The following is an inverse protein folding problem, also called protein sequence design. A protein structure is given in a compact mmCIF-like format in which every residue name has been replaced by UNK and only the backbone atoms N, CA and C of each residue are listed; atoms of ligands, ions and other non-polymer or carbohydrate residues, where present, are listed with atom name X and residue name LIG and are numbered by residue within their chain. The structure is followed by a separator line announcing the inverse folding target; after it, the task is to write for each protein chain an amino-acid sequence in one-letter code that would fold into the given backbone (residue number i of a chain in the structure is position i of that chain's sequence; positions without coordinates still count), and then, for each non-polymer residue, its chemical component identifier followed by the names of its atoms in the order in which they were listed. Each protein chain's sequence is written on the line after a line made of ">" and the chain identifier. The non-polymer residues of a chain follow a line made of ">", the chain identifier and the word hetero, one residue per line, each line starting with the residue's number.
data_IF_603344781378
#
_entry.id   IF_603344781378
#
_cell.length_a   1.000
_cell.length_b   1.000
_cell.length_c   1.000
_cell.angle_alpha   90.00
_cell.angle_beta   90.00
_cell.angle_gamma   90.00
#
_symmetry.space_group_name_H-M   'P 1'
#
loop_
_entity.id
_entity.type
_entity.pdbx_description
1 polymer ?
#
# COMPACT_ATOMS: atom_id res chain seq x y z
N UNK A 1 5.61 -1.61 19.20
CA UNK A 1 5.85 -0.16 18.56
C UNK A 1 7.40 0.66 18.29
N UNK A 2 7.67 0.74 17.66
CA UNK A 2 9.19 1.34 17.50
C UNK A 2 8.77 3.17 17.59
N UNK A 3 8.67 3.58 18.33
CA UNK A 3 9.17 4.84 18.28
C UNK A 3 10.54 5.46 17.81
N UNK A 4 10.81 6.18 17.42
CA UNK A 4 12.03 7.00 16.88
C UNK A 4 12.45 7.83 17.84
N UNK A 5 13.30 7.10 18.34
CA UNK A 5 13.67 8.05 19.52
C UNK A 5 15.06 8.19 19.68
N UNK A 6 15.76 9.40 19.94
CA UNK A 6 17.61 9.77 19.73
C UNK A 6 17.69 8.71 20.35
N UNK A 7 19.05 8.52 20.39
CA UNK A 7 19.96 7.72 21.35
C UNK A 7 20.43 8.33 22.93
N UNK A 8 19.70 10.17 23.69
CA UNK A 8 19.37 10.53 24.68
C UNK A 8 18.40 9.68 25.23
N UNK A 9 17.10 9.89 24.21
CA UNK A 9 15.61 9.61 24.84
C UNK A 9 15.68 7.88 24.96
N UNK A 10 16.81 7.44 24.31
CA UNK A 10 16.52 5.90 24.87
C UNK A 10 16.88 5.65 26.39
N UNK A 11 17.88 6.45 26.69
CA UNK A 11 18.41 6.43 28.41
C UNK A 11 17.35 6.93 29.15
N UNK A 12 16.52 7.71 28.39
CA UNK A 12 15.65 8.25 29.62
C UNK A 12 14.54 6.96 29.28
N UNK A 13 13.57 6.29 28.60
CA UNK A 13 12.86 5.41 28.28
C UNK A 13 13.31 4.23 28.84
N UNK A 14 14.58 3.89 29.38
CA UNK A 14 15.37 2.74 29.78
C UNK A 14 15.17 3.26 31.21
N UNK A 15 15.25 4.36 31.60
CA UNK A 15 15.40 4.78 32.98
C UNK A 15 13.86 4.45 33.55
N UNK A 16 12.56 5.14 32.89
CA UNK A 16 11.75 5.12 33.09
C UNK A 16 10.94 3.85 33.01
N UNK A 17 11.49 2.68 32.15
CA UNK A 17 11.08 1.29 32.11
C UNK A 17 12.15 0.74 33.26
N UNK A 18 12.94 0.98 34.59
CA UNK A 18 13.39 0.31 36.09
C UNK A 18 14.71 -0.35 35.10
N UNK A 19 14.89 -0.21 33.97
CA UNK A 19 16.18 -0.73 33.34
C UNK A 19 17.32 -0.12 33.13
N UNK A 20 18.53 0.07 34.48
CA UNK A 20 19.31 0.86 34.26
C UNK A 20 21.06 0.20 33.87
N UNK A 21 20.95 1.34 33.07
CA UNK A 21 22.51 0.76 32.44
C UNK A 21 22.72 0.30 30.78
N UNK A 22 21.68 0.88 29.85
CA UNK A 22 22.01 0.53 28.82
C UNK A 22 22.96 1.49 27.93
N UNK A 23 24.15 1.25 27.53
CA UNK A 23 25.06 2.31 27.66
C UNK A 23 25.21 2.54 25.84
N UNK A 24 25.22 3.43 25.68
CA UNK A 24 25.59 4.23 24.34
C UNK A 24 26.09 3.31 23.48
N UNK A 25 26.97 2.16 23.46
CA UNK A 25 27.76 1.43 22.84
C UNK A 25 27.05 0.06 22.81
N UNK A 26 26.18 -0.38 23.59
CA UNK A 26 24.87 -1.00 23.52
C UNK A 26 23.86 -0.97 22.86
N UNK A 27 23.13 0.48 22.58
CA UNK A 27 22.33 0.87 21.74
C UNK A 27 22.68 0.77 20.37
N UNK A 28 24.30 1.01 20.28
CA UNK A 28 24.70 0.99 18.70
C UNK A 28 24.82 0.14 18.05
N UNK A 29 25.03 -1.09 19.39
CA UNK A 29 25.45 -2.52 18.64
C UNK A 29 24.00 -2.82 18.45
N UNK A 30 22.65 -2.82 19.05
CA UNK A 30 21.66 -3.15 18.56
C UNK A 30 21.05 -2.42 17.56
N UNK A 31 21.21 -1.12 17.20
CA UNK A 31 20.69 -0.92 16.23
C UNK A 31 21.62 -1.34 14.92
N UNK A 32 22.83 -1.83 15.15
CA UNK A 32 23.29 -2.53 14.07
C UNK A 32 23.06 -4.05 13.81
N UNK A 33 22.95 -4.76 14.53
CA UNK A 33 22.09 -5.93 14.26
C UNK A 33 20.68 -6.03 13.97
N UNK A 34 20.04 -5.00 14.03
CA UNK A 34 18.69 -4.20 13.74
C UNK A 34 18.81 -4.06 12.20
N UNK A 35 19.78 -3.08 11.69
CA UNK A 35 19.99 -3.17 10.56
C UNK A 35 20.51 -3.91 9.49
N UNK A 36 21.34 -4.98 10.13
CA UNK A 36 21.87 -6.12 9.42
C UNK A 36 20.68 -7.17 9.28
N UNK A 37 19.70 -7.12 9.95
CA UNK A 37 18.53 -8.24 9.84
C UNK A 37 17.65 -7.39 8.94
N UNK A 38 17.50 -6.65 8.74
CA UNK A 38 16.62 -5.30 7.74
C UNK A 38 17.28 -5.65 6.46
N UNK A 39 18.44 -5.55 6.25
CA UNK A 39 19.19 -5.18 5.22
C UNK A 39 19.23 -7.13 4.63
N UNK A 40 19.52 -7.61 5.42
CA UNK A 40 19.04 -9.41 4.73
C UNK A 40 17.78 -9.41 4.58
N UNK A 41 16.76 -8.81 5.06
CA UNK A 41 15.04 -9.02 4.52
C UNK A 41 14.80 -8.34 3.36
N UNK A 42 15.38 -6.95 3.36
CA UNK A 42 15.29 -6.05 2.07
C UNK A 42 16.29 -6.94 0.32
N UNK A 43 17.17 -7.79 1.02
CA UNK A 43 17.61 -8.07 0.08
C UNK A 43 17.28 -9.80 -0.37
N UNK A 44 16.89 -10.33 0.25
CA UNK A 44 16.41 -11.43 0.17
C UNK A 44 15.97 -11.81 -1.24
N UNK A 45 16.60 -12.98 -1.55
CA UNK A 45 15.25 -13.46 -3.06
C UNK A 45 13.77 -13.19 -3.00
N UNK A 46 13.13 -13.36 -3.85
CA UNK A 46 11.51 -13.30 -4.00
C UNK A 46 11.07 -14.69 -4.60
N UNK A 47 10.66 -15.71 -4.00
CA UNK A 47 10.57 -16.77 -4.64
C UNK A 47 8.88 -16.80 -4.88
N UNK A 48 8.50 -17.94 -5.90
CA UNK A 48 7.36 -18.35 -6.02
C UNK A 48 6.89 -16.87 -7.09
N UNK A 49 5.62 -16.85 -6.94
CA UNK A 49 4.36 -16.56 -7.85
C UNK A 49 3.40 -15.76 -7.21
N UNK A 50 3.10 -14.20 -7.64
CA UNK A 50 2.85 -12.90 -6.91
C UNK A 50 2.21 -12.13 -7.66
N UNK A 51 0.95 -12.90 -8.12
CA UNK A 51 0.08 -12.26 -9.45
C UNK A 51 -0.52 -10.79 -8.62
N UNK A 52 -0.95 -10.61 -7.48
CA UNK A 52 -0.83 -9.47 -7.06
C UNK A 52 0.03 -8.40 -6.24
N UNK A 53 -0.08 -7.58 -6.63
CA UNK A 53 0.99 -6.62 -6.12
C UNK A 53 0.45 -5.30 -5.52
N UNK A 54 0.29 -5.13 -4.20
CA UNK A 54 0.24 -3.75 -3.55
C UNK A 54 1.29 -3.23 -3.41
N UNK A 55 1.36 -1.88 -3.78
CA UNK A 55 2.45 -0.57 -3.98
C UNK A 55 1.66 0.99 -3.15
N UNK A 56 1.97 1.41 -1.86
CA UNK A 56 2.17 2.12 -1.20
C UNK A 56 2.69 3.31 -0.80
N UNK A 57 3.13 4.40 -0.44
CA UNK A 57 4.23 5.44 0.04
C UNK A 57 3.59 5.99 1.45
N UNK A 58 3.83 6.13 2.46
CA UNK A 58 3.22 6.79 3.40
C UNK A 58 4.74 7.55 3.89
N UNK A 59 4.61 9.03 3.99
CA UNK A 59 5.51 9.89 4.71
C UNK A 59 5.58 9.44 6.20
N UNK A 60 6.74 9.53 6.42
CA UNK A 60 7.51 9.13 8.17
C UNK A 60 7.79 10.53 8.21
N UNK A 61 7.68 11.41 9.59
CA UNK A 61 7.80 12.55 9.96
C UNK A 61 9.41 12.05 10.88
N UNK A 62 10.44 12.35 10.24
CA UNK A 62 11.86 12.57 10.57
C UNK A 62 12.34 13.49 11.23
N UNK A 63 13.28 14.03 11.79
CA UNK A 63 14.26 15.21 12.18
C UNK A 63 14.55 15.75 11.27
N UNK A 64 14.95 15.29 10.23
CA UNK A 64 15.47 15.77 8.72
C UNK A 64 14.73 15.52 7.50
N UNK A 65 13.76 16.33 7.40
CA UNK A 65 12.80 16.28 6.29
C UNK A 65 12.33 15.32 5.67
N UNK A 66 11.39 14.99 6.40
CA UNK A 66 10.47 13.86 6.10
C UNK A 66 10.65 12.58 4.79
N UNK A 67 11.10 11.68 5.49
CA UNK A 67 11.41 10.59 4.35
C UNK A 67 9.45 10.23 3.92
N UNK A 68 10.14 9.55 2.76
CA UNK A 68 9.30 8.63 2.01
C UNK A 68 9.23 7.58 2.17
N UNK A 69 8.36 6.93 3.16
CA UNK A 69 9.04 5.06 3.20
C UNK A 69 7.59 4.74 1.80
N UNK A 70 8.28 3.46 0.79
CA UNK A 70 7.83 3.28 -0.02
C UNK A 70 7.71 1.64 0.34
N UNK A 71 6.82 0.99 0.17
CA UNK A 71 6.49 -0.46 0.26
C UNK A 71 5.69 -1.03 -0.55
N UNK A 72 6.39 -2.29 -0.81
CA UNK A 72 5.55 -3.97 -1.72
C UNK A 72 5.00 -4.92 -0.47
N UNK A 73 3.94 -4.93 -0.79
CA UNK A 73 3.40 -6.09 -0.42
C UNK A 73 2.56 -6.83 -1.71
N UNK A 74 3.03 -8.18 -1.75
CA UNK A 74 2.54 -9.39 -2.90
C UNK A 74 1.13 -10.33 -2.25
N UNK A 75 0.57 -10.42 -2.84
CA UNK A 75 -0.44 -11.56 -2.57
C UNK A 75 0.15 -12.76 -3.42
N UNK A 76 -0.10 -13.92 -3.55
CA UNK A 76 0.22 -15.21 -3.88
C UNK A 76 -0.88 -15.73 -4.47
N UNK A 77 -0.81 -16.72 -5.29
CA UNK A 77 -2.02 -17.35 -5.64
C UNK A 77 -3.02 -18.55 -4.42
N UNK A 78 -2.41 -18.47 -3.26
CA UNK A 78 -3.18 -18.63 -2.28
C UNK A 78 -4.03 -17.94 -1.53
N UNK A 79 -3.52 -16.19 -1.90
CA UNK A 79 -4.19 -15.23 -1.12
C UNK A 79 -3.19 -14.94 -0.14
N UNK A 80 -2.31 -15.53 0.39
CA UNK A 80 -1.15 -15.28 1.11
C UNK A 80 -0.51 -14.28 1.32
N UNK A 81 -0.09 -12.82 1.93
CA UNK A 81 0.10 -11.43 1.69
C UNK A 81 1.52 -11.93 2.41
N UNK A 82 2.66 -11.24 1.65
CA UNK A 82 3.60 -10.58 2.69
C UNK A 82 4.45 -10.00 2.19
N UNK A 83 5.05 -9.12 3.07
CA UNK A 83 5.74 -8.10 2.27
C UNK A 83 7.36 -8.56 1.85
N UNK A 84 7.08 -7.70 0.59
CA UNK A 84 8.46 -7.95 -0.51
C UNK A 84 8.99 -7.01 -0.74
N UNK A 85 9.36 -6.06 -0.19
CA UNK A 85 10.51 -5.00 0.19
C UNK A 85 9.84 -3.43 0.39
N UNK A 86 10.78 -2.68 0.77
CA UNK A 86 10.76 -1.45 1.42
C UNK A 86 12.01 -0.30 0.92
N UNK A 87 11.64 0.53 0.61
CA UNK A 87 12.73 1.56 0.27
C UNK A 87 12.22 2.44 1.19
N UNK A 88 13.09 3.59 1.42
CA UNK A 88 13.34 5.01 2.13
C UNK A 88 13.96 5.59 0.99
N UNK A 89 13.05 6.85 0.76
CA UNK A 89 13.44 7.70 -0.27
C UNK A 89 13.04 9.26 -0.22
N UNK A 90 13.22 10.15 -0.78
CA UNK A 90 13.36 11.46 -0.45
C UNK A 90 12.16 12.17 -1.53
N UNK A 91 11.77 11.10 -2.36
CA UNK A 91 10.09 12.15 -3.22
C UNK A 91 9.55 10.58 -3.57
N UNK A 92 8.72 10.92 -4.26
CA UNK A 92 7.75 9.93 -4.63
C UNK A 92 7.68 10.21 -6.17
N UNK A 93 9.17 10.71 -6.91
CA UNK A 93 9.68 10.63 -8.24
C UNK A 93 9.18 9.55 -9.08
N UNK A 94 9.32 9.47 -10.29
CA UNK A 94 9.21 8.19 -11.18
C UNK A 94 10.69 7.67 -11.34
N UNK A 95 11.69 7.92 -10.70
CA UNK A 95 12.99 7.52 -10.84
C UNK A 95 13.14 6.24 -9.64
N UNK A 96 12.63 6.93 -8.63
CA UNK A 96 12.52 6.38 -7.01
C UNK A 96 12.05 5.02 -7.15
N UNK A 97 10.40 5.14 -7.56
CA UNK A 97 9.65 4.10 -8.31
C UNK A 97 10.32 3.51 -8.82
N UNK A 98 10.85 3.19 -10.37
CA UNK A 98 11.75 2.96 -10.61
C UNK A 98 12.53 1.92 -10.32
N UNK A 99 13.74 2.25 -9.78
CA UNK A 99 14.64 1.59 -8.94
C UNK A 99 14.05 0.57 -8.18
N UNK A 100 13.10 0.95 -7.36
CA UNK A 100 12.26 0.37 -6.31
C UNK A 100 11.52 -1.20 -7.06
N UNK A 101 10.81 -1.31 -8.23
CA UNK A 101 10.65 -1.74 -8.44
C UNK A 101 11.63 -2.73 -9.38
N UNK A 102 12.59 -2.55 -10.20
CA UNK A 102 13.96 -2.97 -10.27
C UNK A 102 15.05 -3.83 -9.54
N UNK A 103 14.59 -2.88 -8.07
CA UNK A 103 14.88 -3.58 -7.03
C UNK A 103 14.43 -5.47 -6.78
N UNK A 104 12.76 -5.01 -6.61
CA UNK A 104 11.74 -6.15 -6.38
C UNK A 104 12.44 -7.14 -7.88
N UNK A 105 12.23 -6.57 -9.13
CA UNK A 105 12.47 -7.43 -10.34
C UNK A 105 13.83 -8.37 -10.29
N UNK A 106 15.24 -7.31 -9.87
CA UNK A 106 16.64 -8.34 -9.89
C UNK A 106 16.42 -9.65 -8.71
N UNK A 107 15.24 -9.45 -7.80
CA UNK A 107 15.24 -10.15 -6.36
C UNK A 107 14.63 -11.34 -7.01
N UNK A 108 14.09 -11.16 -7.81
CA UNK A 108 12.95 -12.35 -8.71
C UNK A 108 11.69 -12.38 -8.49
N UNK A 109 11.00 -10.78 -8.27
CA UNK A 109 9.66 -11.22 -8.66
C UNK A 109 9.40 -10.76 -10.23
N UNK A 110 8.44 -11.97 -10.55
CA UNK A 110 8.14 -12.24 -11.58
C UNK A 110 6.42 -12.65 -11.59
N UNK A 111 5.89 -12.30 -12.89
CA UNK A 111 4.47 -13.12 -13.03
C UNK A 111 3.22 -12.13 -12.18
N UNK A 112 3.52 -10.71 -11.69
CA UNK A 112 2.63 -9.99 -11.24
C UNK A 112 1.69 -9.54 -12.29
N UNK A 113 0.20 -9.38 -11.93
CA UNK A 113 -0.90 -9.85 -12.92
C UNK A 113 -1.39 -8.02 -12.92
N UNK A 114 -1.85 -7.97 -11.59
CA UNK A 114 -2.12 -6.52 -10.95
C UNK A 114 -1.83 -6.06 -10.13
N UNK A 115 -1.43 -4.71 -9.98
CA UNK A 115 -0.65 -3.93 -9.14
C UNK A 115 -2.07 -2.89 -8.59
N UNK A 116 -1.88 -2.59 -7.11
CA UNK A 116 -3.21 -1.86 -6.75
C UNK A 116 -2.19 -0.81 -5.91
N UNK A 117 -2.52 0.32 -6.23
CA UNK A 117 -1.70 1.35 -5.22
C UNK A 117 -2.83 2.81 -5.78
N UNK A 118 -2.02 4.55 -5.04
CA UNK A 118 -2.78 5.43 -5.57
C UNK A 118 -2.36 5.24 -6.83
N UNK A 119 -3.31 6.72 -7.39
CA UNK A 119 -3.01 7.38 -8.58
C UNK A 119 -1.89 7.99 -8.91
N UNK A 120 -1.18 8.03 -8.54
CA UNK A 120 0.22 8.76 -8.82
C UNK A 120 1.20 8.22 -10.04
N UNK A 121 0.96 9.26 -11.13
CA UNK A 121 1.56 9.45 -12.29
C UNK A 121 2.53 8.42 -12.28
N UNK A 122 3.99 8.83 -11.98
CA UNK A 122 5.36 8.25 -11.76
C UNK A 122 5.68 6.75 -11.30
N UNK A 123 4.25 6.53 -10.50
CA UNK A 123 4.22 5.08 -10.28
C UNK A 123 3.43 4.47 -11.54
N UNK A 124 2.38 4.69 -11.93
CA UNK A 124 1.74 4.20 -12.91
C UNK A 124 2.75 4.12 -13.99
N UNK A 125 3.90 5.00 -14.82
CA UNK A 125 4.63 4.77 -15.54
C UNK A 125 5.58 3.90 -14.97
N UNK A 126 6.16 3.86 -14.06
CA UNK A 126 6.85 3.19 -13.08
C UNK A 126 6.72 1.52 -13.86
N UNK A 127 5.50 0.93 -13.24
CA UNK A 127 4.69 -0.50 -13.40
C UNK A 127 4.21 -0.70 -14.75
N UNK A 128 4.27 0.27 -15.57
CA UNK A 128 4.07 0.14 -16.70
C UNK A 128 5.47 -0.28 -17.59
N UNK A 129 6.50 0.21 -16.85
CA UNK A 129 7.77 -0.17 -17.80
C UNK A 129 8.48 -1.33 -16.86
N UNK A 130 8.28 -1.62 -15.99
CA UNK A 130 9.04 -2.77 -14.99
C UNK A 130 8.40 -4.37 -15.27
N UNK A 131 6.82 -4.20 -14.65
CA UNK A 131 6.16 -4.91 -14.53
C UNK A 131 5.45 -5.56 -15.85
N UNK A 132 4.83 -4.56 -16.01
CA UNK A 132 3.82 -4.63 -17.84
C UNK A 132 2.52 -5.30 -17.18
N UNK A 133 2.17 -5.15 -15.60
CA UNK A 133 1.18 -5.64 -15.41
C UNK A 133 -0.16 -5.08 -15.53
N UNK A 134 -1.27 -5.27 -15.16
CA UNK A 134 -2.76 -4.23 -15.40
C UNK A 134 -2.60 -3.52 -13.93
N UNK A 135 -2.55 -2.14 -14.08
CA UNK A 135 -2.78 -1.34 -13.11
C UNK A 135 -4.21 -1.13 -12.82
N UNK A 136 -4.73 -0.83 -11.35
CA UNK A 136 -5.88 -0.52 -10.45
C UNK A 136 -5.22 0.33 -9.31
N UNK A 137 -6.46 1.79 -9.74
CA UNK A 137 -6.51 2.46 -8.28
C UNK A 137 -7.18 1.80 -7.41
N UNK A 138 -6.45 2.16 -5.99
CA UNK A 138 -6.81 1.71 -5.06
C UNK A 138 -8.05 2.24 -4.33
N UNK A 139 -9.26 1.61 -4.22
CA UNK A 139 -10.79 2.11 -3.63
C UNK A 139 -10.16 2.70 -2.90
N UNK A 140 -9.04 2.43 -2.08
CA UNK A 140 -9.42 2.88 -0.28
C UNK A 140 -9.18 4.41 -0.44
N UNK A 141 -7.59 4.56 -1.30
CA UNK A 141 -7.52 6.06 -1.80
C UNK A 141 -8.64 6.75 -2.55
N UNK A 142 -8.77 6.61 -3.91
CA UNK A 142 -10.50 6.79 -4.50
C UNK A 142 -11.06 7.26 -3.50
N UNK A 143 -11.88 6.17 -2.64
CA UNK A 143 -12.80 6.85 -1.54
C UNK A 143 -12.22 7.92 -0.78
N UNK A 144 -11.26 8.20 -0.06
CA UNK A 144 -11.18 9.30 0.34
C UNK A 144 -10.81 10.18 -0.33
N UNK A 145 -10.28 10.37 -1.68
CA UNK A 145 -10.61 11.49 -2.45
C UNK A 145 -12.05 11.47 -3.19
N UNK A 146 -12.98 10.84 -3.29
CA UNK A 146 -14.25 11.08 -3.68
C UNK A 146 -14.73 11.80 -2.47
N UNK A 147 -14.64 11.02 -1.05
CA UNK A 147 -15.23 11.78 -0.03
C UNK A 147 -15.31 12.78 0.49
N UNK A 148 -14.11 13.51 0.15
CA UNK A 148 -13.63 14.80 0.21
C UNK A 148 -14.48 15.80 -0.89
N UNK A 149 -14.53 15.66 -1.88
CA UNK A 149 -15.79 16.33 -3.09
C UNK A 149 -17.14 16.37 -2.29
N UNK A 150 -17.53 15.37 -1.17
CA UNK A 150 -18.95 14.91 -1.26
C UNK A 150 -19.78 15.92 0.07
N UNK A 151 -18.54 16.98 0.81
CA UNK A 151 -18.43 17.47 2.41
C UNK A 151 -18.87 16.57 3.27
N UNK A 152 -18.90 17.21 4.59
CA UNK A 152 -19.17 16.63 5.48
C UNK A 152 -20.66 15.29 5.74
N UNK A 153 -21.71 16.21 5.32
CA UNK A 153 -22.88 15.75 5.62
C UNK A 153 -23.03 14.82 4.82
N UNK A 154 -23.30 14.75 3.15
CA UNK A 154 -23.13 13.59 2.43
C UNK A 154 -22.33 12.51 2.31
N UNK A 155 -20.65 12.45 2.73
CA UNK A 155 -20.30 11.30 3.00
C UNK A 155 -20.82 9.99 2.87
N UNK A 156 -21.84 9.53 3.98
CA UNK A 156 -22.20 8.53 4.01
C UNK A 156 -22.84 8.18 2.86
N UNK A 157 -23.85 8.90 2.24
CA UNK A 157 -24.96 8.57 0.97
C UNK A 157 -23.85 8.47 -0.16
N UNK A 158 -22.78 9.44 -0.43
CA UNK A 158 -21.46 9.30 -1.23
C UNK A 158 -20.78 8.08 -1.45
N UNK A 159 -20.50 7.71 -0.20
CA UNK A 159 -19.91 5.98 0.51
C UNK A 159 -20.87 5.19 0.14
N UNK A 160 -22.64 4.80 -0.12
CA UNK A 160 -23.21 3.80 0.16
C UNK A 160 -23.51 3.88 -1.77
N UNK A 161 -23.65 4.53 -1.75
CA UNK A 161 -23.77 5.01 -3.59
C UNK A 161 -22.76 3.86 -4.40
N UNK A 162 -21.44 4.74 -4.01
CA UNK A 162 -20.40 4.38 -5.15
C UNK A 162 -19.87 2.52 -4.68
N UNK A 163 -20.77 2.35 -3.53
CA UNK A 163 -20.88 0.60 -2.56
C UNK A 163 -21.69 -0.22 -3.54
N UNK A 164 -22.47 0.72 -4.33
CA UNK A 164 -23.11 -0.40 -5.43
C UNK A 164 -23.11 -0.66 -6.44
N UNK A 165 -21.80 0.12 -6.98
CA UNK A 165 -20.94 -0.61 -8.27
C UNK A 165 -20.26 -1.54 -7.49
N UNK A 166 -19.63 -1.37 -6.69
CA UNK A 166 -18.55 -2.52 -6.03
C UNK A 166 -19.38 -3.90 -5.66
N UNK A 167 -20.35 -3.83 -5.16
CA UNK A 167 -21.71 -4.85 -5.34
C UNK A 167 -22.05 -5.86 -6.25
N UNK A 168 -21.44 -5.15 -7.44
CA UNK A 168 -21.94 -6.07 -8.97
C UNK A 168 -21.01 -7.12 -9.04
N UNK A 169 -21.44 -8.05 -9.68
CA UNK A 169 -20.89 -9.58 -9.83
C UNK A 169 -20.09 -9.61 -11.01
N UNK A 170 -20.63 -9.02 -11.78
CA UNK A 170 -19.84 -8.93 -13.15
C UNK A 170 -18.75 -7.28 -13.62
N UNK A 171 -18.59 -7.39 -14.60
CA UNK A 171 -17.54 -6.04 -15.03
C UNK A 171 -19.31 -5.26 -15.59
N UNK A 172 -19.58 -6.02 -16.26
CA UNK A 172 -20.70 -4.63 -17.23
C UNK A 172 -21.27 -3.99 -16.42
N UNK A 173 -22.22 -4.91 -15.15
CA UNK A 173 -22.99 -4.30 -14.24
C UNK A 173 -22.01 -3.41 -13.06
N UNK A 174 -21.07 -3.58 -12.85
CA UNK A 174 -20.74 -2.44 -12.33
C UNK A 174 -19.93 -1.54 -12.81
N UNK A 175 -19.81 -1.17 -14.04
CA UNK A 175 -19.19 -0.63 -14.59
C UNK A 175 -20.53 0.62 -15.12
N UNK A 176 -21.89 -0.51 -15.65
CA UNK A 176 -23.33 0.22 -15.56
C UNK A 176 -23.49 1.18 -14.58
N UNK A 177 -24.01 -0.01 -13.20
CA UNK A 177 -23.81 1.05 -12.09
C UNK A 177 -23.40 2.29 -11.82
N UNK A 178 -21.57 2.27 -12.10
CA UNK A 178 -20.40 3.30 -11.77
C UNK A 178 -21.53 4.39 -12.59
N UNK A 179 -21.55 4.36 -13.74
CA UNK A 179 -21.88 5.58 -14.48
C UNK A 179 -23.63 5.94 -14.26
N UNK A 180 -24.15 5.41 -13.24
CA UNK A 180 -25.60 5.77 -13.30
C UNK A 180 -25.72 6.57 -11.75
N UNK A 181 -24.54 5.65 -11.06
CA UNK A 181 -24.28 6.76 -9.93
C UNK A 181 -23.67 8.48 -10.30
N UNK A 182 -22.50 7.94 -11.09
CA UNK A 182 -22.20 9.45 -11.43
C UNK A 182 -22.86 10.44 -11.79
N UNK A 183 -23.90 9.80 -13.07
CA UNK A 183 -24.72 10.67 -13.56
C UNK A 183 -25.77 11.47 -12.13
N UNK A 184 -26.52 10.89 -11.11
CA UNK A 184 -26.77 11.16 -10.24
C UNK A 184 -26.16 11.85 -8.93
N UNK A 185 -25.14 11.88 -9.49
CA UNK A 185 -24.62 13.06 -8.61
C UNK A 185 -23.96 14.38 -9.18
N UNK A 186 -23.76 13.94 -10.79
CA UNK A 186 -23.51 15.35 -11.70
C UNK A 186 -24.43 16.57 -11.51
N UNK A 187 -25.53 16.25 -10.76
CA UNK A 187 -25.78 18.03 -10.58
C UNK A 187 -26.10 18.59 -9.11
N UNK A 188 -25.12 17.67 -8.02
CA UNK A 188 -25.35 18.31 -6.87
C UNK A 188 -23.76 17.88 -6.51
N UNK A 189 -22.74 17.36 -7.26
CA UNK A 189 -21.18 17.21 -7.35
C UNK A 189 -20.35 17.89 -8.13
N UNK A 190 -20.48 18.37 -9.21
CA UNK A 190 -20.34 17.86 -10.79
C UNK A 190 -18.90 17.57 -10.75
N UNK A 191 -17.84 17.99 -9.35
CA UNK A 191 -16.62 17.56 -9.69
C UNK A 191 -16.10 16.16 -9.39
N UNK A 192 -17.14 15.80 -8.44
CA UNK A 192 -17.07 14.04 -8.39
C UNK A 192 -17.42 13.68 -9.23
N UNK A 193 -18.56 13.61 -9.84
CA UNK A 193 -19.07 13.16 -10.96
C UNK A 193 -17.93 13.02 -11.67
N UNK A 194 -17.22 14.31 -12.24
CA UNK A 194 -15.68 14.05 -13.29
C UNK A 194 -14.90 13.12 -12.91
N UNK A 195 -14.67 12.96 -11.25
CA UNK A 195 -13.46 12.40 -10.97
C UNK A 195 -14.14 10.86 -10.73
N UNK A 196 -15.19 10.88 -10.68
CA UNK A 196 -15.89 9.09 -11.03
C UNK A 196 -15.58 9.11 -12.59
N UNK A 197 -16.27 9.42 -13.77
CA UNK A 197 -15.92 9.31 -14.50
C UNK A 197 -14.31 8.94 -15.22
N UNK A 198 -13.48 9.93 -15.00
CA UNK A 198 -11.97 9.59 -15.16
C UNK A 198 -11.15 8.61 -14.70
N UNK A 199 -12.21 7.79 -13.47
CA UNK A 199 -11.33 6.76 -12.80
C UNK A 199 -12.03 5.12 -13.02
N UNK A 200 -13.68 5.45 -13.75
CA UNK A 200 -13.91 4.49 -13.80
C UNK A 200 -12.86 2.82 -13.98
N UNK A 201 -12.08 3.01 -15.42
CA UNK A 201 -11.52 1.83 -15.55
C UNK A 201 -10.54 1.38 -14.62
N UNK A 202 -10.00 2.74 -13.79
CA UNK A 202 -8.67 2.03 -13.03
C UNK A 202 -9.35 1.62 -11.73
N UNK A 203 -10.73 1.78 -11.30
CA UNK A 203 -10.91 1.62 -10.24
C UNK A 203 -11.53 -0.25 -9.86
N UNK A 204 -12.23 -0.16 -11.34
CA UNK A 204 -12.83 -1.69 -11.74
C UNK A 204 -11.89 -2.41 -12.22
N UNK A 205 -10.93 -1.80 -12.69
CA UNK A 205 -9.97 -3.05 -13.18
C UNK A 205 -9.85 -4.52 -12.98
N UNK A 206 -10.09 -4.40 -11.33
CA UNK A 206 -9.97 -5.81 -10.89
C UNK A 206 -11.23 -6.72 -11.17
N UNK A 207 -12.05 -6.31 -11.31
CA UNK A 207 -13.22 -6.80 -12.41
C UNK A 207 -12.99 -7.67 -13.74
N UNK A 208 -11.85 -7.36 -14.07
CA UNK A 208 -11.10 -8.72 -15.37
C UNK A 208 -10.57 -9.94 -14.59
N UNK A 209 -10.33 -9.86 -13.24
CA UNK A 209 -10.01 -11.14 -12.48
C UNK A 209 -11.15 -12.10 -12.15
N UNK A 210 -10.69 -13.15 -11.47
CA UNK A 210 -11.84 -14.44 -10.75
C UNK A 210 -12.31 -13.83 -9.62
N UNK A 211 -13.92 -14.23 -9.53
CA UNK A 211 -14.40 -13.77 -8.85
C UNK A 211 -13.73 -13.68 -7.04
N UNK A 212 -13.04 -14.92 -6.93
CA UNK A 212 -12.39 -15.82 -5.60
C UNK A 212 -11.05 -15.17 -5.59
N UNK A 213 -10.48 -14.02 -6.38
CA UNK A 213 -9.47 -12.88 -6.07
C UNK A 213 -9.49 -11.83 -5.99
N UNK A 214 -10.82 -10.97 -6.21
CA UNK A 214 -11.48 -9.86 -6.30
C UNK A 214 -11.41 -9.41 -4.61
N UNK A 215 -11.36 -9.95 -3.59
CA UNK A 215 -11.47 -9.91 -2.24
C UNK A 215 -10.08 -9.28 -1.95
N UNK A 216 -8.75 -9.80 -2.86
CA UNK A 216 -7.78 -9.52 -2.94
C UNK A 216 -7.45 -8.26 -3.27
N UNK A 217 -7.77 -7.81 -4.31
CA UNK A 217 -7.65 -6.38 -5.03
C UNK A 217 -8.07 -5.54 -4.63
N UNK A 218 -9.29 -5.48 -3.35
CA UNK A 218 -10.37 -4.98 -3.13
C UNK A 218 -10.10 -4.55 -1.41
N UNK A 219 -10.32 -5.74 -0.55
CA UNK A 219 -10.11 -5.79 0.56
C UNK A 219 -9.16 -4.43 1.13
N UNK A 220 -9.25 -3.51 2.01
CA UNK A 220 -8.24 -2.33 2.68
C UNK A 220 -7.12 -3.38 2.92
N UNK A 221 -6.12 -3.29 2.23
CA UNK A 221 -4.38 -3.26 2.89
C UNK A 221 -4.76 -2.48 4.39
N UNK A 222 -5.67 -3.39 5.47
CA UNK A 222 -5.54 -3.13 6.73
C UNK A 222 -4.15 -2.46 7.41
N UNK A 223 -2.72 -2.91 6.59
CA UNK A 223 -1.71 -3.04 6.84
C UNK A 223 -0.65 -2.43 6.85
N UNK A 224 -0.76 -0.94 6.55
CA UNK A 224 0.07 -0.26 6.08
C UNK A 224 -0.08 1.29 7.45
N UNK A 225 -0.19 0.46 8.66
CA UNK A 225 -0.17 1.58 9.97
C UNK A 225 1.37 0.98 10.11
N UNK A 226 1.79 1.75 11.08
CA UNK A 226 3.16 1.49 11.39
C UNK A 226 3.32 0.52 12.56
N UNK A 227 2.20 0.08 13.08
CA UNK A 227 2.23 -0.97 13.99
C UNK A 227 2.22 -2.81 13.11
N UNK A 228 1.91 -2.48 11.98
CA UNK A 228 2.49 -3.90 10.91
C UNK A 228 3.92 -3.89 10.45
N UNK A 229 4.24 -2.56 10.43
CA UNK A 229 5.75 -2.53 9.99
C UNK A 229 6.37 -3.01 10.95
N UNK A 230 6.09 -2.84 12.05
CA UNK A 230 7.15 -2.96 13.82
C UNK A 230 6.75 -5.03 13.86
N UNK A 231 6.38 -5.33 13.27
CA UNK A 231 6.81 -7.10 13.20
C UNK A 231 7.72 -7.54 12.07
N UNK A 232 8.75 -6.49 11.15
CA UNK A 232 9.72 -6.86 10.68
C UNK A 232 11.56 -7.20 11.38
N UNK A 233 11.00 -7.83 12.60
CA UNK A 233 12.61 -8.03 13.49
C UNK A 233 12.42 -9.92 13.72
N UNK A 234 11.96 -10.40 12.36
CA UNK A 234 12.31 -11.69 12.21
C UNK A 234 12.64 -12.24 10.64
N UNK A 235 13.50 -13.52 10.64
CA UNK A 235 13.98 -13.91 9.76
C UNK A 235 13.07 -14.79 8.75
N UNK A 236 11.49 -14.76 9.31
CA UNK A 236 10.60 -15.63 8.47
C UNK A 236 9.92 -14.70 8.04
N UNK A 237 8.87 -14.73 6.62
CA UNK A 237 8.38 -13.62 5.92
C UNK A 237 7.37 -13.06 6.29
N UNK A 238 7.71 -11.51 6.77
CA UNK A 238 6.49 -11.04 7.35
C UNK A 238 4.94 -11.58 6.80
N UNK A 239 4.25 -12.13 7.54
CA UNK A 239 3.22 -13.24 6.37
C UNK A 239 1.59 -12.44 7.55
N UNK A 240 1.17 -11.38 6.77
CA UNK A 240 -0.39 -10.55 6.74
C UNK A 240 -1.31 -11.72 7.19
N UNK A 241 -2.10 -11.52 8.05
CA UNK A 241 -3.47 -12.46 7.75
C UNK A 241 -4.20 -12.57 6.15
N UNK A 242 -4.11 -14.31 6.12
CA UNK A 242 -4.94 -14.19 4.37
C UNK A 242 -6.34 -13.39 4.29
N UNK A 243 -6.15 -13.11 3.16
CA UNK A 243 -7.61 -12.30 2.85
C UNK A 243 -8.39 -13.39 3.36
N UNK A 244 -9.58 -12.86 3.78
CA UNK A 244 -10.48 -13.88 4.09
C UNK A 244 -11.29 -13.66 2.45
N UNK A 245 -11.44 -15.38 2.35
CA UNK A 245 -11.97 -15.90 0.89
C UNK A 245 -13.71 -15.21 1.33
#
# INVERSE_FOLDING_TARGET
>A
MSRGISTCSVDDLVRARGLEGVSKSQVSRLCAEIDERVGGFLCRPIEGDWPYLWLDATYVKVREAGRIVTIAVGVNGDGRREVLGMAVGASEAETSWLDFLRSLARRGLRGVKLVISDAHEGLKAAVTKVLRAIWQRCRVHFGRTALAHAGKTQRRIVSAWIGTAYAQEDAAAAHTQWRTVADQLRPKVPKLAALMDAAEEDVLAYMRFPAAHRAWATQRARYMTPETIGTISGTAPVSLPALAS
#
